data_IF_948178023192
#
_entry.id   IF_948178023192
#
_cell.length_a   1.000
_cell.length_b   1.000
_cell.length_c   1.000
_cell.angle_alpha   90.00
_cell.angle_beta   90.00
_cell.angle_gamma   90.00
#
_symmetry.space_group_name_H-M   'P 1'
#
loop_
_entity.id
_entity.type
_entity.pdbx_description
1 polymer ?
#
# COMPACT_ATOMS: atom_id res chain seq x y z
N UNK A 1 -23.70 37.07 1.70
CA UNK A 1 -24.31 35.54 2.86
C UNK A 1 -23.59 34.74 2.27
N UNK A 2 -22.80 33.90 2.94
CA UNK A 2 -21.64 32.49 2.92
C UNK A 2 -22.05 32.04 1.90
N UNK A 3 -21.30 31.45 0.87
CA UNK A 3 -21.77 30.43 0.31
C UNK A 3 -22.07 29.02 0.88
N UNK A 4 -23.15 28.64 0.60
CA UNK A 4 -22.92 26.99 1.35
C UNK A 4 -23.22 26.07 0.19
N UNK A 5 -22.25 25.40 -0.30
CA UNK A 5 -22.04 24.11 -1.11
C UNK A 5 -23.55 23.49 -0.84
N UNK A 6 -24.41 23.03 -2.06
CA UNK A 6 -25.24 21.94 -1.62
C UNK A 6 -24.93 20.72 -1.62
N UNK A 7 -25.03 19.93 -0.32
CA UNK A 7 -24.54 18.35 -0.51
C UNK A 7 -25.87 17.53 -1.05
N UNK A 8 -24.79 16.64 -1.95
CA UNK A 8 -25.51 15.67 -2.59
C UNK A 8 -25.99 14.57 -1.93
N UNK A 9 -26.62 13.63 -1.35
CA UNK A 9 -26.47 12.44 -0.86
C UNK A 9 -26.12 10.98 -2.12
N UNK A 10 -26.03 10.60 -1.24
CA UNK A 10 -24.93 9.02 -2.10
C UNK A 10 -25.10 8.01 -1.27
N UNK A 11 -26.00 7.27 -1.78
CA UNK A 11 -26.09 6.14 -1.73
C UNK A 11 -25.45 4.40 -1.80
N UNK A 12 -24.62 4.70 -3.01
CA UNK A 12 -23.38 3.51 -3.02
C UNK A 12 -22.26 4.23 -1.62
N UNK A 13 -21.37 3.11 -1.75
CA UNK A 13 -19.97 3.37 -1.02
C UNK A 13 -18.79 2.16 -1.22
N UNK A 14 -17.65 2.39 -1.44
CA UNK A 14 -16.65 1.52 -1.69
C UNK A 14 -16.72 0.58 -0.17
N UNK A 15 -16.35 -0.42 -0.18
CA UNK A 15 -16.19 -1.31 1.13
C UNK A 15 -14.83 -1.15 1.09
N UNK A 16 -15.19 -1.39 2.88
CA UNK A 16 -14.05 -0.93 4.00
C UNK A 16 -13.32 -2.82 4.06
N UNK A 17 -11.85 -2.58 3.95
CA UNK A 17 -11.46 -3.50 3.77
C UNK A 17 -9.75 -3.06 4.81
N UNK A 18 -9.82 -4.04 5.72
CA UNK A 18 -9.22 -4.17 7.15
C UNK A 18 -7.51 -5.10 6.61
N UNK A 19 -6.62 -4.01 6.96
CA UNK A 19 -5.21 -5.17 6.26
C UNK A 19 -4.94 -4.89 7.90
N UNK A 20 -4.13 -5.75 8.12
CA UNK A 20 -3.36 -6.13 9.32
C UNK A 20 -3.75 -6.40 10.87
N UNK A 21 -3.58 -6.80 11.87
CA UNK A 21 -4.41 -7.45 12.55
C UNK A 21 -3.85 -6.32 14.06
N UNK A 22 -4.80 -5.83 15.36
CA UNK A 22 -4.42 -5.29 16.41
C UNK A 22 -3.78 -4.12 15.93
N UNK A 23 -3.19 -3.54 16.53
CA UNK A 23 -2.67 -2.36 16.78
C UNK A 23 -1.79 -1.70 15.46
N UNK A 24 -1.45 -3.09 14.77
CA UNK A 24 -0.87 -2.71 12.90
C UNK A 24 -2.38 -2.58 12.28
N UNK A 25 -3.47 -2.80 12.43
CA UNK A 25 -3.89 -2.81 11.33
C UNK A 25 -4.52 -1.71 10.49
N UNK A 26 -5.03 -1.36 9.51
CA UNK A 26 -5.11 0.26 8.70
C UNK A 26 -6.29 -0.34 7.76
N UNK A 27 -7.37 0.57 7.89
CA UNK A 27 -8.74 0.55 7.40
C UNK A 27 -8.32 1.21 5.67
N UNK A 28 -9.17 0.58 4.79
CA UNK A 28 -8.83 0.98 3.36
C UNK A 28 -10.17 1.25 2.78
N UNK A 29 -10.67 2.36 2.10
CA UNK A 29 -11.88 2.58 1.16
C UNK A 29 -12.89 2.95 2.45
N UNK A 30 -14.02 2.58 2.33
CA UNK A 30 -15.07 3.00 3.28
C UNK A 30 -15.94 4.16 2.78
N UNK A 31 -15.55 4.90 1.84
CA UNK A 31 -15.84 6.03 1.28
C UNK A 31 -17.06 5.86 0.71
N UNK A 32 -18.46 7.15 1.17
CA UNK A 32 -19.26 7.17 0.44
C UNK A 32 -19.68 8.80 -0.08
N UNK A 33 -18.89 8.91 -0.42
CA UNK A 33 -18.82 10.38 -1.16
C UNK A 33 -17.81 9.83 -2.92
N UNK A 34 -18.08 11.08 -3.86
CA UNK A 34 -17.18 11.04 -5.09
C UNK A 34 -15.34 11.62 -4.22
N UNK A 35 -14.89 11.08 -4.76
CA UNK A 35 -13.40 11.46 -4.98
C UNK A 35 -13.81 13.07 -5.00
N UNK A 36 -12.55 13.81 -4.07
CA UNK A 36 -12.31 15.18 -3.87
C UNK A 36 -13.94 16.30 -3.32
N UNK A 37 -14.76 15.47 -3.16
CA UNK A 37 -16.32 15.62 -2.90
C UNK A 37 -16.35 15.83 -1.10
N UNK A 38 -15.38 16.54 -0.72
CA UNK A 38 -15.21 16.14 0.76
C UNK A 38 -16.28 17.05 1.93
N UNK A 39 -16.75 18.16 0.59
CA UNK A 39 -18.02 18.76 1.46
C UNK A 39 -19.06 18.18 1.44
N UNK A 40 -19.69 17.30 0.67
CA UNK A 40 -20.87 16.14 0.61
C UNK A 40 -20.86 15.45 2.07
N UNK A 41 -20.08 14.63 2.34
CA UNK A 41 -19.66 14.22 3.75
C UNK A 41 -18.12 13.86 3.83
N UNK A 42 -17.67 13.39 5.05
CA UNK A 42 -16.42 12.86 5.49
C UNK A 42 -15.97 12.19 4.83
N UNK A 43 -14.59 11.84 4.63
CA UNK A 43 -14.10 11.18 4.38
C UNK A 43 -13.46 9.96 5.26
N UNK A 44 -13.73 8.88 5.48
CA UNK A 44 -13.93 7.67 6.79
C UNK A 44 -12.37 7.77 6.93
N UNK A 45 -11.45 6.69 5.65
CA UNK A 45 -10.61 6.60 5.74
C UNK A 45 -9.57 7.38 4.63
N UNK A 46 -8.84 8.29 4.90
CA UNK A 46 -8.11 8.69 4.37
C UNK A 46 -7.57 8.06 3.21
N UNK A 47 -6.53 8.24 1.87
CA UNK A 47 -5.87 7.20 1.05
C UNK A 47 -4.33 7.07 1.69
N UNK A 48 -3.82 5.94 1.63
CA UNK A 48 -3.12 5.07 2.13
C UNK A 48 -1.53 5.01 1.18
N UNK A 49 -0.58 4.81 1.65
CA UNK A 49 0.64 4.69 0.99
C UNK A 49 0.93 3.36 1.52
N UNK A 50 1.53 2.22 0.45
CA UNK A 50 1.70 1.21 0.79
C UNK A 50 3.82 1.34 -0.12
N UNK A 51 4.07 0.48 0.60
CA UNK A 51 5.40 0.75 0.04
C UNK A 51 6.11 -1.05 -0.62
N UNK A 52 5.82 -0.78 -2.51
CA UNK A 52 6.00 -2.63 -2.84
C UNK A 52 7.88 -2.81 -2.56
N UNK A 53 7.35 -3.86 -2.05
CA UNK A 53 8.59 -4.61 -2.34
C UNK A 53 8.64 -6.09 -3.09
N UNK A 54 9.60 -6.53 -3.95
CA UNK A 54 9.41 -7.27 -5.13
C UNK A 54 10.71 -8.88 -4.24
N UNK A 55 10.33 -9.48 -4.63
CA UNK A 55 10.59 -10.76 -3.83
C UNK A 55 12.38 -11.54 -4.57
N UNK A 56 12.36 -10.66 -5.43
CA UNK A 56 13.98 -11.02 -6.18
C UNK A 56 14.93 -10.15 -5.44
N UNK A 57 14.70 -9.31 -4.54
CA UNK A 57 15.47 -8.15 -3.34
C UNK A 57 16.21 -7.54 -4.59
N UNK A 58 17.44 -7.13 -3.63
CA UNK A 58 18.11 -5.89 -4.55
C UNK A 58 18.27 -5.94 -5.43
N UNK A 59 18.79 -7.27 -6.68
CA UNK A 59 18.98 -6.82 -7.76
C UNK A 59 18.33 -5.97 -8.61
N UNK A 60 16.93 -6.40 -8.56
CA UNK A 60 15.69 -5.72 -8.98
C UNK A 60 15.85 -4.41 -9.03
N UNK A 61 16.51 -3.75 -7.95
CA UNK A 61 16.70 -1.89 -7.53
C UNK A 61 17.80 -1.41 -8.69
N UNK A 62 16.99 -0.64 -9.45
CA UNK A 62 18.06 -0.04 -10.45
C UNK A 62 18.06 1.55 -10.16
N UNK A 63 17.06 2.15 -9.48
CA UNK A 63 17.48 3.65 -9.17
C UNK A 63 17.96 3.91 -8.16
N UNK A 64 19.24 4.77 -8.23
CA UNK A 64 20.00 5.24 -6.89
C UNK A 64 19.43 5.48 -5.22
N UNK A 65 18.28 6.00 -5.54
CA UNK A 65 17.50 6.36 -4.31
C UNK A 65 17.13 5.17 -3.89
N UNK A 66 16.53 4.40 -4.30
CA UNK A 66 16.10 2.80 -4.09
C UNK A 66 17.49 2.12 -3.18
N UNK A 67 18.56 2.23 -4.28
CA UNK A 67 19.85 1.47 -3.51
C UNK A 67 20.33 2.37 -2.60
N UNK A 68 20.11 3.58 -2.14
CA UNK A 68 20.81 4.16 -1.27
C UNK A 68 19.87 3.72 0.46
N UNK A 69 18.68 4.04 -0.13
CA UNK A 69 17.37 3.98 1.08
C UNK A 69 17.57 2.23 1.57
N UNK A 70 17.70 1.11 0.80
CA UNK A 70 18.30 -0.44 1.03
C UNK A 70 19.30 -0.72 1.11
N UNK A 71 20.69 0.09 1.44
CA UNK A 71 21.47 0.38 1.27
C UNK A 71 22.14 -0.68 3.04
N UNK A 72 23.05 -1.80 2.67
CA UNK A 72 22.79 -2.74 3.69
C UNK A 72 21.86 -3.95 4.35
N UNK A 73 20.52 -3.78 3.34
CA UNK A 73 19.89 -4.79 3.22
C UNK A 73 19.97 -6.43 2.46
N UNK A 74 19.86 -6.97 3.14
CA UNK A 74 20.85 -8.47 2.04
C UNK A 74 19.37 -8.96 1.53
N UNK A 75 18.53 -9.34 2.68
CA UNK A 75 17.29 -10.19 2.41
C UNK A 75 16.00 -8.99 2.86
N UNK A 76 14.55 -9.86 1.95
CA UNK A 76 13.40 -9.26 1.52
C UNK A 76 13.12 -8.70 2.84
N UNK A 77 13.22 -9.36 4.08
CA UNK A 77 12.60 -8.69 5.41
C UNK A 77 13.34 -7.79 5.71
N UNK A 78 14.81 -7.93 6.18
CA UNK A 78 15.35 -6.73 6.29
C UNK A 78 14.91 -5.40 5.35
N UNK A 79 14.76 -5.19 4.07
CA UNK A 79 13.79 -4.73 3.07
C UNK A 79 12.78 -4.25 3.57
N UNK A 80 12.08 -4.90 4.23
CA UNK A 80 10.58 -5.18 4.68
C UNK A 80 10.83 -3.80 6.06
N UNK A 81 11.31 -4.14 6.83
CA UNK A 81 11.84 -3.39 8.17
C UNK A 81 12.37 -2.31 7.62
N UNK A 82 13.29 -1.96 6.80
CA UNK A 82 13.82 -0.52 6.38
C UNK A 82 12.80 0.07 5.71
N UNK A 83 11.68 -0.44 5.06
CA UNK A 83 10.88 0.16 4.77
C UNK A 83 9.34 0.59 5.58
N UNK A 84 9.04 0.05 6.57
CA UNK A 84 8.61 -0.27 8.41
C UNK A 84 8.92 1.54 8.84
N UNK A 85 10.24 1.81 8.46
CA UNK A 85 10.77 3.25 9.07
C UNK A 85 9.95 4.14 8.26
N UNK A 86 9.88 4.30 7.14
CA UNK A 86 9.80 5.53 6.25
C UNK A 86 8.08 6.54 7.04
N UNK A 87 8.03 7.15 7.20
CA UNK A 87 6.83 7.76 7.36
C UNK A 87 5.80 8.27 6.71
N UNK A 88 4.94 7.99 7.00
CA UNK A 88 4.05 7.79 6.26
C UNK A 88 3.10 6.24 5.32
N UNK A 89 4.20 5.56 5.35
CA UNK A 89 3.95 4.28 4.87
C UNK A 89 3.25 3.78 6.15
N UNK A 90 1.83 3.08 5.38
CA UNK A 90 0.64 2.72 5.88
C UNK A 90 0.96 1.21 6.37
N UNK A 91 1.29 0.46 4.99
CA UNK A 91 1.41 -0.78 4.67
C UNK A 91 2.74 -1.58 3.59
N UNK A 92 3.20 -2.97 4.12
CA UNK A 92 4.07 -3.26 2.70
C UNK A 92 3.27 -3.91 1.82
N UNK A 93 3.20 -3.53 0.52
CA UNK A 93 2.74 -4.87 -0.64
C UNK A 93 4.27 -5.82 -1.28
N UNK A 94 4.18 -6.97 -0.96
CA UNK A 94 4.94 -8.15 -1.21
C UNK A 94 4.56 -8.31 -2.71
N UNK A 95 5.33 -8.10 -3.63
CA UNK A 95 4.67 -8.28 -5.03
C UNK A 95 6.11 -9.39 -5.71
N UNK A 96 5.45 -11.08 -5.95
CA UNK A 96 5.82 -12.48 -5.94
C UNK A 96 6.16 -12.28 -7.65
N UNK A 97 7.16 -11.41 -7.86
CA UNK A 97 7.60 -11.53 -9.57
C UNK A 97 8.25 -12.95 -10.04
N UNK A 98 8.65 -13.50 -8.90
CA UNK A 98 9.46 -14.75 -8.77
C UNK A 98 8.22 -16.02 -9.50
N UNK A 99 6.82 -15.85 -9.03
CA UNK A 99 5.86 -16.86 -9.97
C UNK A 99 6.06 -16.17 -11.39
N UNK A 100 5.95 -15.36 -12.08
CA UNK A 100 5.53 -14.94 -13.72
C UNK A 100 6.22 -16.13 -14.31
N UNK A 101 5.25 -16.90 -14.79
CA UNK A 101 5.63 -18.16 -15.86
C UNK A 101 6.12 -17.54 -16.98
N UNK A 102 6.39 -16.24 -17.41
CA UNK A 102 7.12 -16.08 -18.69
C UNK A 102 8.42 -15.65 -17.77
N UNK A 103 8.87 -15.53 -16.79
CA UNK A 103 9.84 -15.46 -15.75
C UNK A 103 10.49 -16.96 -15.14
N UNK A 104 10.86 -16.38 -13.74
CA UNK A 104 11.38 -17.49 -13.28
C UNK A 104 10.20 -18.60 -12.86
N UNK A 105 8.99 -18.40 -13.17
CA UNK A 105 7.95 -19.57 -12.79
C UNK A 105 7.92 -20.48 -11.79
N UNK A 106 8.83 -19.73 -10.72
CA UNK A 106 8.64 -20.55 -9.30
C UNK A 106 7.31 -20.76 -8.85
N UNK A 107 7.46 -21.74 -7.79
CA UNK A 107 6.23 -22.65 -7.53
C UNK A 107 5.64 -21.59 -5.91
N UNK A 108 4.74 -22.06 -5.59
CA UNK A 108 4.33 -21.18 -4.17
C UNK A 108 5.06 -21.89 -3.20
N UNK A 109 5.31 -22.49 -3.12
CA UNK A 109 6.65 -23.04 -1.90
C UNK A 109 7.63 -22.68 -2.33
N UNK A 110 7.97 -22.37 -2.96
CA UNK A 110 9.60 -21.68 -3.36
C UNK A 110 9.42 -20.03 -3.62
N UNK A 111 8.04 -19.38 -3.48
CA UNK A 111 7.59 -17.84 -3.23
C UNK A 111 7.96 -17.57 -1.65
N UNK A 112 7.17 -18.43 -0.59
CA UNK A 112 7.14 -18.30 0.23
C UNK A 112 8.34 -18.59 1.15
N UNK A 113 9.31 -19.08 1.28
CA UNK A 113 10.26 -19.76 1.51
C UNK A 113 11.31 -18.51 1.92
#
# INVERSE_FOLDING_TARGET
MPFVPKKQAFNAHINEVVLGVGDKATAIGGQNVLPFHKFDAEIKNAPKIGVELTDLGMAEYTMPGEKAFYEGCTTVPEMAKRAESLEGASFICLHLEGADPNGLNKSVEECVQ
#
